data_IF_929931236816
#
_entry.id   IF_929931236816
#
_cell.length_a   1.000
_cell.length_b   1.000
_cell.length_c   1.000
_cell.angle_alpha   90.00
_cell.angle_beta   90.00
_cell.angle_gamma   90.00
#
_symmetry.space_group_name_H-M   'P 1'
#
loop_
_entity.id
_entity.type
_entity.pdbx_description
1 polymer ?
#
# COMPACT_ATOMS: atom_id res chain seq x y z
N UNK A 1 -9.83 21.27 4.96
CA UNK A 1 -9.50 20.62 4.10
C UNK A 1 -8.86 19.12 4.54
N UNK A 2 -8.84 18.38 3.63
CA UNK A 2 -7.85 16.79 3.80
C UNK A 2 -7.37 16.55 3.34
N UNK A 3 -6.08 16.41 3.42
CA UNK A 3 -5.19 16.31 1.98
C UNK A 3 -5.33 14.91 1.55
N UNK A 4 -5.44 15.35 -0.11
CA UNK A 4 -5.41 14.06 -1.01
C UNK A 4 -4.63 13.45 -1.42
N UNK A 5 -2.82 14.34 -1.11
CA UNK A 5 -2.06 14.04 -1.82
C UNK A 5 -1.40 13.35 -0.90
N UNK A 6 -1.17 11.67 -0.95
CA UNK A 6 -0.65 10.90 -0.19
C UNK A 6 0.67 10.81 -0.49
N UNK A 7 1.86 10.81 0.41
CA UNK A 7 3.29 10.35 0.23
C UNK A 7 3.32 8.77 0.07
N UNK A 8 3.51 8.23 -0.75
CA UNK A 8 4.72 6.21 -0.56
C UNK A 8 6.10 6.77 0.09
N UNK A 9 6.64 7.96 -0.41
CA UNK A 9 8.07 8.14 -0.50
C UNK A 9 8.06 9.27 0.81
N UNK A 10 8.78 9.19 1.91
CA UNK A 10 8.67 9.99 2.89
C UNK A 10 9.57 11.33 2.33
N UNK A 11 8.64 12.40 2.80
CA UNK A 11 9.21 14.22 2.22
C UNK A 11 10.87 14.19 3.48
N UNK A 12 10.60 13.47 4.35
CA UNK A 12 11.66 13.54 5.68
C UNK A 12 12.61 12.64 4.78
N UNK A 13 13.06 11.64 3.84
CA UNK A 13 13.85 11.50 3.39
C UNK A 13 14.00 11.77 2.26
N UNK A 14 13.12 11.93 1.24
CA UNK A 14 13.24 12.96 0.25
C UNK A 14 14.26 14.71 0.34
N UNK A 15 14.12 15.12 1.18
CA UNK A 15 14.61 16.56 1.96
C UNK A 15 16.19 15.85 2.03
N UNK A 16 16.91 14.77 1.99
CA UNK A 16 17.94 14.70 2.00
C UNK A 16 18.99 14.79 0.59
N UNK A 17 18.04 14.85 -0.34
CA UNK A 17 18.68 14.95 -1.91
C UNK A 17 18.21 16.23 -2.21
N UNK A 18 17.87 17.29 -1.11
CA UNK A 18 17.92 18.73 -1.72
C UNK A 18 19.12 19.28 -2.10
N UNK A 19 19.35 20.42 -2.68
CA UNK A 19 20.42 21.32 -2.87
C UNK A 19 20.06 22.36 -1.41
N UNK A 20 19.63 22.15 -0.22
CA UNK A 20 19.62 22.65 1.03
C UNK A 20 18.52 22.62 1.67
N UNK A 21 18.57 22.95 2.82
CA UNK A 21 17.24 22.25 4.14
C UNK A 21 16.02 23.06 4.05
N UNK A 22 16.29 24.21 3.05
CA UNK A 22 14.96 25.05 3.28
C UNK A 22 13.44 24.26 3.01
N UNK A 23 12.25 24.32 2.98
CA UNK A 23 11.21 24.08 2.29
C UNK A 23 10.93 23.94 1.22
N UNK A 24 11.91 24.81 0.20
CA UNK A 24 11.49 25.21 -0.17
C UNK A 24 12.73 25.07 -1.71
N UNK A 25 13.53 23.77 -0.95
CA UNK A 25 14.70 23.75 -1.57
C UNK A 25 14.44 22.32 -2.80
N UNK A 26 14.51 22.56 -3.93
CA UNK A 26 14.73 21.68 -4.60
C UNK A 26 15.47 20.35 -4.88
N UNK A 27 15.02 19.25 -5.26
CA UNK A 27 16.11 17.92 -5.59
C UNK A 27 15.91 17.83 -7.61
N UNK A 28 16.73 17.53 -7.89
CA UNK A 28 16.75 16.60 -9.33
C UNK A 28 16.24 15.48 -8.94
N UNK A 29 15.24 15.06 -10.62
CA UNK A 29 14.42 13.80 -10.45
C UNK A 29 14.85 13.57 -11.96
N UNK A 30 14.88 12.50 -12.10
CA UNK A 30 14.86 11.64 -13.24
C UNK A 30 13.87 10.68 -13.38
N UNK A 31 12.89 10.74 -14.24
CA UNK A 31 12.12 9.64 -14.36
C UNK A 31 12.62 8.96 -15.73
N UNK A 32 12.45 7.27 -15.43
CA UNK A 32 13.36 6.50 -16.54
C UNK A 32 11.93 6.16 -17.16
N UNK A 33 10.96 6.04 -17.29
CA UNK A 33 9.76 5.76 -18.16
C UNK A 33 9.74 6.65 -18.74
N UNK A 34 9.55 8.29 -18.53
CA UNK A 34 9.46 8.81 -19.59
C UNK A 34 10.64 9.45 -20.10
N UNK A 35 12.02 9.27 -19.62
CA UNK A 35 13.15 9.32 -19.98
C UNK A 35 13.47 10.74 -19.89
N UNK A 36 13.49 11.72 -18.98
CA UNK A 36 13.56 13.40 -18.89
C UNK A 36 14.19 13.21 -17.27
N UNK A 37 14.58 15.03 -17.32
CA UNK A 37 14.79 15.34 -15.49
C UNK A 37 14.61 16.22 -15.41
N UNK A 38 14.09 16.83 -14.18
CA UNK A 38 13.52 17.75 -13.83
C UNK A 38 14.11 18.18 -12.35
N UNK A 39 13.63 19.81 -11.76
CA UNK A 39 13.62 19.59 -10.59
C UNK A 39 12.52 20.35 -10.14
N UNK A 40 12.43 19.79 -8.74
CA UNK A 40 11.15 20.44 -8.21
C UNK A 40 11.63 20.08 -6.65
N UNK A 41 10.46 20.23 -6.15
CA UNK A 41 10.81 20.18 -4.48
C UNK A 41 10.04 18.65 -4.03
N UNK A 42 10.65 18.55 -2.19
CA UNK A 42 10.14 17.00 -2.25
C UNK A 42 8.93 16.75 -2.06
N UNK A 43 7.90 17.68 -1.95
CA UNK A 43 5.88 17.70 -2.00
C UNK A 43 5.23 17.08 -3.49
N UNK A 44 6.23 17.43 -4.37
CA UNK A 44 5.77 17.42 -5.73
C UNK A 44 5.78 15.37 -6.26
N UNK A 45 6.85 15.30 -5.46
CA UNK A 45 7.06 13.63 -5.69
C UNK A 45 7.23 12.48 -5.34
N UNK A 46 7.20 11.53 -5.66
CA UNK A 46 6.78 10.04 -4.44
C UNK A 46 5.51 10.61 -3.48
N UNK A 47 4.65 10.69 -4.30
CA UNK A 47 3.11 10.72 -4.11
C UNK A 47 1.94 10.39 -5.23
N UNK A 48 0.72 9.85 -4.00
CA UNK A 48 -0.15 9.70 -5.27
C UNK A 48 -1.65 10.27 -4.18
N UNK A 49 -2.68 10.15 -5.38
CA UNK A 49 -4.00 10.91 -4.78
C UNK A 49 -3.73 9.44 -4.28
N UNK A 50 -4.89 10.07 -2.91
CA UNK A 50 -6.07 9.24 -1.83
C UNK A 50 -5.33 8.13 -1.63
N UNK A 51 -3.42 7.96 -2.07
CA UNK A 51 -2.54 6.13 -1.86
C UNK A 51 -2.99 5.37 -0.73
N UNK A 52 -2.96 6.56 0.28
CA UNK A 52 -3.15 5.97 1.97
C UNK A 52 -4.73 6.01 3.03
N UNK A 53 -5.54 6.55 1.63
CA UNK A 53 -6.76 6.49 2.07
C UNK A 53 -7.60 4.92 2.15
N UNK A 54 -8.47 5.24 3.32
CA UNK A 54 -9.27 3.98 3.90
C UNK A 54 -10.92 4.12 3.44
N UNK A 55 -11.29 3.19 3.11
CA UNK A 55 -12.79 4.25 2.53
C UNK A 55 -13.60 2.54 3.26
N UNK A 56 -13.84 2.73 4.46
CA UNK A 56 -14.48 1.90 4.98
C UNK A 56 -15.56 2.47 6.29
N UNK A 57 -16.77 2.26 6.44
CA UNK A 57 -18.01 3.37 7.19
C UNK A 57 -17.78 3.07 8.49
N UNK A 58 -17.38 4.43 8.98
CA UNK A 58 -16.92 4.80 10.74
C UNK A 58 -15.51 4.76 10.62
N UNK A 59 -14.40 4.86 9.99
CA UNK A 59 -13.04 4.95 10.13
C UNK A 59 -12.67 6.11 9.35
N UNK A 60 -11.56 6.89 10.07
CA UNK A 60 -11.37 8.29 9.68
C UNK A 60 -10.67 7.54 7.86
N UNK A 61 -10.84 8.02 7.10
CA UNK A 61 -10.25 7.93 5.76
C UNK A 61 -8.62 8.56 5.58
N UNK A 62 -8.33 9.02 6.87
CA UNK A 62 -7.09 9.78 6.60
C UNK A 62 -6.35 8.71 8.07
N UNK A 63 -6.33 8.22 8.87
CA UNK A 63 -5.76 7.21 10.00
C UNK A 63 -4.72 6.92 9.47
N UNK A 64 -4.35 6.02 8.43
CA UNK A 64 -2.97 5.56 8.40
C UNK A 64 -2.33 6.99 7.45
N UNK A 65 -2.42 8.13 6.88
CA UNK A 65 -1.76 9.31 6.87
C UNK A 65 -1.55 10.22 7.78
N UNK A 66 -2.57 10.32 9.18
CA UNK A 66 -2.23 11.03 10.29
C UNK A 66 -1.22 10.38 11.20
N UNK A 67 -1.09 8.59 11.20
CA UNK A 67 -0.46 8.26 11.95
C UNK A 67 1.05 7.90 11.36
N UNK A 68 1.39 7.61 9.78
CA UNK A 68 2.97 8.36 9.46
C UNK A 68 3.02 9.42 9.17
N UNK A 69 2.30 10.53 9.57
CA UNK A 69 2.80 11.72 9.78
C UNK A 69 3.56 12.08 11.28
N UNK A 70 2.65 11.53 12.28
CA UNK A 70 3.50 11.11 13.46
C UNK A 70 4.94 10.32 13.49
N UNK A 71 5.14 9.54 12.97
CA UNK A 71 6.25 8.57 12.61
C UNK A 71 7.40 9.75 12.09
N UNK A 72 6.83 9.79 10.79
CA UNK A 72 7.83 10.77 9.93
C UNK A 72 8.32 11.83 10.69
N UNK A 73 7.91 12.48 11.35
CA UNK A 73 8.82 13.70 12.71
C UNK A 73 9.15 13.10 13.28
N UNK A 74 9.14 11.68 13.95
CA UNK A 74 10.32 11.05 14.74
C UNK A 74 11.45 10.69 13.87
N UNK A 75 11.35 10.23 12.43
CA UNK A 75 12.25 9.84 11.53
C UNK A 75 12.89 10.69 11.10
N UNK A 76 12.62 11.76 11.19
CA UNK A 76 12.71 13.27 10.52
C UNK A 76 14.00 13.62 11.30
N UNK A 77 13.88 13.64 12.77
CA UNK A 77 14.86 14.23 14.10
C UNK A 77 15.93 12.89 13.76
N UNK A 78 15.53 11.84 13.70
CA UNK A 78 16.42 10.36 13.53
C UNK A 78 17.42 10.47 12.66
N UNK A 79 16.81 10.77 11.27
CA UNK A 79 17.85 11.26 10.34
C UNK A 79 18.83 12.47 10.25
N UNK A 80 17.96 13.55 10.84
CA UNK A 80 18.88 15.07 10.73
C UNK A 80 20.14 14.19 12.11
N UNK A 81 19.97 13.83 13.33
CA UNK A 81 20.66 13.16 14.05
C UNK A 81 22.02 12.21 13.34
N UNK A 82 21.59 11.25 12.77
CA UNK A 82 22.14 10.40 11.67
C UNK A 82 23.71 11.58 11.47
N UNK A 83 22.70 11.81 10.12
CA UNK A 83 23.95 12.86 9.16
C UNK A 83 24.73 13.97 10.19
N UNK A 84 24.36 14.29 11.30
CA UNK A 84 24.70 15.13 12.43
C UNK A 84 26.35 14.25 13.00
N UNK A 85 26.22 13.76 13.42
CA UNK A 85 26.86 12.52 14.51
C UNK A 85 27.15 11.71 14.21
N UNK A 86 26.75 10.70 12.99
CA UNK A 86 27.34 9.90 12.43
C UNK A 86 27.13 8.55 13.22
N UNK A 87 26.00 8.90 14.61
CA UNK A 87 25.18 7.82 15.57
C UNK A 87 24.21 6.73 14.91
N UNK A 88 24.15 5.78 14.81
CA UNK A 88 23.38 4.62 14.46
C UNK A 88 23.22 3.50 15.42
N UNK A 89 22.79 4.14 16.62
CA UNK A 89 22.55 3.31 17.63
C UNK A 89 21.18 3.41 18.39
N UNK A 90 20.72 2.53 19.08
CA UNK A 90 19.32 2.70 19.82
C UNK A 90 18.13 2.90 19.14
N UNK A 91 17.19 3.49 19.76
CA UNK A 91 16.12 4.49 19.59
C UNK A 91 16.10 5.15 17.92
N UNK A 92 17.61 5.82 17.22
CA UNK A 92 17.53 6.21 15.98
C UNK A 92 17.68 5.74 15.54
N UNK A 93 18.53 4.21 15.67
CA UNK A 93 18.56 2.89 14.78
C UNK A 93 17.21 2.37 14.11
N UNK A 94 16.06 2.28 15.20
CA UNK A 94 15.15 1.41 14.99
C UNK A 94 14.31 2.71 14.47
N UNK A 95 14.26 3.46 14.67
CA UNK A 95 13.18 4.43 14.36
C UNK A 95 13.76 4.90 12.59
N UNK A 96 15.36 4.87 12.14
CA UNK A 96 15.30 4.88 10.46
C UNK A 96 15.31 3.69 9.73
N UNK A 97 15.49 2.17 10.43
CA UNK A 97 15.01 0.84 10.01
C UNK A 97 13.59 0.86 9.96
N UNK A 98 12.93 1.23 10.31
CA UNK A 98 11.51 1.32 10.34
C UNK A 98 11.18 2.42 8.95
N UNK A 99 11.91 3.64 9.06
CA UNK A 99 11.03 3.78 8.04
C UNK A 99 11.69 3.78 6.68
N UNK A 100 12.67 2.88 6.74
CA UNK A 100 13.02 2.05 5.45
C UNK A 100 12.13 0.90 4.79
N UNK A 101 11.91 0.17 5.89
CA UNK A 101 10.95 -0.86 6.34
C UNK A 101 9.95 -0.22 5.17
N UNK A 102 9.19 0.80 6.02
CA UNK A 102 7.53 1.75 5.76
C UNK A 102 8.24 2.16 4.08
N UNK A 103 8.80 2.58 3.69
CA UNK A 103 9.67 3.16 2.54
C UNK A 103 9.11 1.96 1.69
N UNK A 104 9.56 0.74 1.60
CA UNK A 104 9.63 -0.63 0.79
C UNK A 104 8.21 -0.85 0.88
N UNK A 105 7.90 -1.36 1.84
CA UNK A 105 6.43 -1.84 1.86
C UNK A 105 5.61 -0.87 1.10
N UNK A 106 5.65 0.54 1.34
CA UNK A 106 4.57 1.25 0.75
C UNK A 106 4.53 1.90 -0.72
N UNK A 107 5.60 0.69 -1.15
CA UNK A 107 5.87 1.53 -3.38
C UNK A 107 4.55 0.71 -4.06
N UNK A 108 3.99 1.68 -4.40
CA UNK A 108 3.00 1.30 -6.05
C UNK A 108 3.43 -0.06 -6.10
N UNK A 109 4.76 0.09 -6.57
CA UNK A 109 4.99 -1.70 -6.82
C UNK A 109 5.14 -3.10 -6.20
N UNK A 110 5.39 -2.52 -4.86
CA UNK A 110 4.83 -3.79 -3.95
C UNK A 110 3.87 -3.94 -4.05
N UNK A 111 2.90 -3.17 -3.55
CA UNK A 111 1.15 -2.92 -3.69
C UNK A 111 0.49 -4.05 -4.91
N UNK A 112 0.67 -3.35 -6.30
CA UNK A 112 0.37 -3.94 -7.25
C UNK A 112 0.89 -5.66 -7.35
N UNK A 113 1.98 -5.82 -6.58
CA UNK A 113 2.66 -6.94 -6.77
C UNK A 113 1.86 -8.07 -5.75
N UNK A 114 1.57 -7.45 -4.85
CA UNK A 114 0.94 -7.96 -3.58
C UNK A 114 -0.67 -8.52 -3.86
N UNK A 115 -1.16 -6.98 -4.58
CA UNK A 115 -3.01 -7.52 -5.48
C UNK A 115 -2.85 -8.25 -6.51
N UNK A 116 -1.81 -8.62 -7.13
CA UNK A 116 -1.45 -9.66 -8.44
C UNK A 116 -1.23 -11.40 -7.46
N UNK A 117 -0.53 -10.80 -6.32
CA UNK A 117 -0.50 -12.10 -5.72
C UNK A 117 -1.84 -12.80 -4.96
N UNK A 118 -2.16 -11.59 -4.47
CA UNK A 118 -3.79 -11.99 -4.04
C UNK A 118 -4.77 -12.45 -5.26
N UNK A 119 -5.13 -11.98 -6.15
CA UNK A 119 -5.40 -12.48 -7.46
C UNK A 119 -5.54 -13.69 -7.99
N UNK A 120 -4.42 -13.79 -8.12
CA UNK A 120 -3.25 -15.28 -8.60
C UNK A 120 -4.04 -16.26 -7.41
N UNK A 121 -3.97 -15.97 -6.01
CA UNK A 121 -4.05 -17.09 -4.67
C UNK A 121 -5.83 -16.99 -4.79
N UNK A 122 -6.65 -16.54 -5.33
CA UNK A 122 -7.76 -16.38 -4.97
C UNK A 122 -8.22 -16.88 -6.43
N UNK A 123 -7.95 -17.00 -7.57
CA UNK A 123 -8.27 -17.71 -9.05
C UNK A 123 -7.93 -18.90 -8.99
N UNK A 124 -7.22 -19.60 -8.41
CA UNK A 124 -6.84 -20.71 -8.11
C UNK A 124 -7.62 -21.56 -7.01
N UNK A 125 -7.89 -20.77 -6.33
CA UNK A 125 -8.90 -20.96 -5.05
C UNK A 125 -10.14 -21.10 -5.51
N UNK A 126 -10.47 -20.45 -6.40
CA UNK A 126 -11.83 -20.37 -6.86
C UNK A 126 -12.40 -21.59 -8.02
N UNK A 127 -11.25 -21.63 -9.10
CA UNK A 127 -10.24 -22.75 -9.94
C UNK A 127 -11.09 -24.08 -9.01
N UNK A 128 -9.93 -24.12 -8.17
CA UNK A 128 -10.13 -25.24 -7.50
C UNK A 128 -11.41 -25.93 -6.73
N UNK A 129 -12.34 -24.70 -6.27
CA UNK A 129 -13.52 -25.10 -5.39
C UNK A 129 -14.69 -25.22 -6.12
N UNK A 130 -14.70 -24.34 -7.87
CA UNK A 130 -15.38 -24.97 -9.03
C UNK A 130 -15.14 -25.77 -9.95
N UNK A 131 -14.07 -26.72 -9.18
CA UNK A 131 -13.75 -27.92 -10.23
C UNK A 131 -15.07 -28.83 -10.63
N UNK A 132 -15.57 -29.25 -9.15
CA UNK A 132 -16.69 -30.51 -9.12
C UNK A 132 -17.95 -29.78 -8.45
N UNK A 133 -19.22 -29.70 -8.57
CA UNK A 133 -20.49 -29.46 -7.62
C UNK A 133 -20.05 -29.44 -6.44
N UNK A 134 -19.72 -31.55 -5.76
CA UNK A 134 -19.73 -31.40 -4.63
C UNK A 134 -18.72 -30.85 -3.81
N UNK A 135 -17.31 -30.13 -4.51
CA UNK A 135 -16.72 -29.57 -3.81
C UNK A 135 -17.18 -27.82 -3.58
N UNK A 136 -17.81 -27.41 -4.79
CA UNK A 136 -18.33 -26.18 -4.37
C UNK A 136 -19.40 -26.20 -3.02
N UNK A 137 -20.12 -27.48 -3.28
CA UNK A 137 -21.38 -27.14 -1.99
C UNK A 137 -20.78 -28.12 -1.01
N UNK A 138 -19.48 -28.66 -0.40
CA UNK A 138 -18.30 -28.76 0.88
C UNK A 138 -18.15 -27.71 0.99
N UNK A 139 -17.70 -27.04 0.50
CA UNK A 139 -17.44 -25.12 0.40
C UNK A 139 -18.33 -24.38 1.35
N UNK A 140 -19.77 -24.30 0.44
CA UNK A 140 -20.54 -23.35 1.09
C UNK A 140 -20.88 -24.44 2.56
N UNK A 141 -21.09 -25.47 2.62
CA UNK A 141 -21.57 -26.24 3.84
C UNK A 141 -20.72 -25.52 4.75
N UNK A 142 -19.28 -25.71 4.91
CA UNK A 142 -18.38 -24.96 6.17
C UNK A 142 -18.34 -23.70 6.13
N UNK A 143 -18.62 -22.65 5.16
CA UNK A 143 -18.86 -21.37 5.70
C UNK A 143 -20.24 -21.16 6.34
N UNK A 144 -21.65 -22.15 6.44
CA UNK A 144 -22.54 -21.73 6.51
C UNK A 144 -22.54 -22.72 8.38
N UNK A 145 -21.48 -23.82 8.43
CA UNK A 145 -20.92 -23.79 9.75
C UNK A 145 -20.38 -23.02 10.77
N UNK A 146 -19.75 -22.42 10.08
CA UNK A 146 -19.22 -21.06 10.79
C UNK A 146 -19.62 -19.78 10.63
N UNK A 147 -20.70 -19.57 9.84
CA UNK A 147 -22.19 -18.59 9.88
C UNK A 147 -22.91 -18.91 9.67
N UNK A 148 -23.95 -19.30 10.56
CA UNK A 148 -25.21 -19.69 10.07
C UNK A 148 -26.69 -19.15 9.43
N UNK A 149 -26.09 -17.86 9.54
CA UNK A 149 -26.72 -16.37 8.30
C UNK A 149 -26.13 -16.50 7.04
N UNK A 150 -24.52 -17.06 6.77
CA UNK A 150 -24.20 -16.82 5.28
C UNK A 150 -25.41 -17.72 4.39
N UNK A 151 -25.44 -16.89 3.07
CA UNK A 151 -26.45 -17.28 1.96
C UNK A 151 -25.70 -16.98 1.10
N UNK A 152 -24.95 -17.58 0.19
CA UNK A 152 -24.21 -17.13 -1.38
C UNK A 152 -24.89 -16.90 -2.20
N UNK A 153 -25.94 -16.90 -2.11
CA UNK A 153 -26.83 -16.21 -3.37
C UNK A 153 -27.17 -16.65 -4.52
N UNK A 154 -26.25 -17.78 -4.83
CA UNK A 154 -25.78 -18.08 -6.07
C UNK A 154 -26.25 -19.92 -6.14
N UNK A 155 -26.18 -20.19 -7.45
CA UNK A 155 -25.69 -22.07 -7.87
C UNK A 155 -24.66 -21.95 -7.93
N UNK A 156 -24.39 -23.42 -8.11
CA UNK A 156 -23.21 -23.72 -8.54
C UNK A 156 -22.73 -23.45 -10.17
N UNK A 157 -24.03 -23.09 -10.64
CA UNK A 157 -23.44 -23.35 -12.49
C UNK A 157 -23.69 -21.70 -12.37
N UNK A 158 -24.15 -20.96 -11.99
CA UNK A 158 -24.07 -19.21 -11.85
C UNK A 158 -22.74 -18.78 -11.70
N UNK A 159 -22.01 -19.40 -10.28
CA UNK A 159 -20.97 -19.56 -10.06
C UNK A 159 -19.70 -19.23 -11.10
N UNK A 160 -19.70 -20.63 -11.26
CA UNK A 160 -18.65 -21.39 -12.31
C UNK A 160 -18.89 -20.49 -13.62
N UNK A 161 -19.92 -20.16 -14.40
CA UNK A 161 -20.02 -19.40 -16.07
C UNK A 161 -19.77 -18.08 -15.37
N UNK A 162 -19.71 -17.15 -14.42
CA UNK A 162 -19.37 -16.13 -14.12
C UNK A 162 -17.64 -16.43 -13.44
N UNK A 163 -17.35 -17.16 -12.73
CA UNK A 163 -15.89 -17.66 -12.75
C UNK A 163 -14.90 -17.76 -14.31
N UNK A 164 -15.22 -18.22 -15.30
CA UNK A 164 -15.31 -18.89 -16.49
C UNK A 164 -15.45 -17.58 -17.63
N UNK A 165 -15.86 -16.57 -17.25
CA UNK A 165 -16.48 -15.55 -18.62
C UNK A 165 -15.32 -14.46 -18.40
N UNK A 166 -14.55 -14.72 -16.81
CA UNK A 166 -13.18 -13.92 -16.64
C UNK A 166 -13.29 -12.31 -16.87
N UNK A 167 -14.96 -12.03 -16.61
CA UNK A 167 -15.24 -10.45 -16.49
C UNK A 167 -15.12 -9.83 -14.83
N UNK A 168 -14.46 -10.38 -14.02
CA UNK A 168 -13.80 -10.04 -12.69
C UNK A 168 -12.30 -9.53 -12.67
N UNK A 169 -12.53 -8.32 -12.07
CA UNK A 169 -11.03 -7.68 -11.21
C UNK A 169 -10.86 -8.04 -9.93
N UNK A 170 -10.06 -8.65 -9.45
CA UNK A 170 -9.55 -9.28 -8.14
C UNK A 170 -8.78 -8.14 -7.46
N UNK A 171 -9.52 -7.35 -6.84
CA UNK A 171 -8.79 -5.84 -6.08
C UNK A 171 -8.39 -5.87 -4.62
#
# INVERSE_FOLDING_TARGET
>A
MTARHHHFLSQCYLKGFTKGRAKKSKLSVIDLKEKKSFETIPRNVGGMRDFNRIDIEGVDQNKIEKSLAKFEGKAATALKKLGETRDFRGENKDLILNLITMIAARSPERREHMRKFHADISDRFMGLTLETKERWEGQVAKLQEEDPSYDNGTTYEDAKRFFESKEYDIT
#
